data_IF_481527905086
#
_entry.id   IF_481527905086
#
_cell.length_a   1.000
_cell.length_b   1.000
_cell.length_c   1.000
_cell.angle_alpha   90.00
_cell.angle_beta   90.00
_cell.angle_gamma   90.00
#
_symmetry.space_group_name_H-M   'P 1'
#
loop_
_entity.id
_entity.type
_entity.pdbx_description
1 polymer ?
#
# COMPACT_ATOMS: atom_id res chain seq x y z
N UNK A 1 17.92 5.75 -10.27
CA UNK A 1 17.97 5.42 -9.06
C UNK A 1 18.48 4.38 -8.65
N UNK A 2 19.14 4.18 -7.58
CA UNK A 2 19.59 2.86 -6.53
C UNK A 2 21.29 2.91 -6.47
N UNK A 3 21.67 2.50 -5.04
CA UNK A 3 22.48 2.06 -4.58
C UNK A 3 22.94 1.42 -3.06
N UNK A 4 23.68 0.86 -2.89
CA UNK A 4 24.35 0.04 -2.16
C UNK A 4 23.22 0.46 -0.59
N UNK A 5 23.16 1.37 -0.79
CA UNK A 5 22.48 2.02 0.43
C UNK A 5 21.23 1.48 0.40
N UNK A 6 20.19 1.99 -0.79
CA UNK A 6 18.96 1.21 -0.58
C UNK A 6 18.92 0.16 -1.11
N UNK A 7 19.62 -0.83 -1.52
CA UNK A 7 19.24 -1.88 -1.69
C UNK A 7 19.41 -2.61 -0.27
N UNK A 8 20.49 -2.24 0.76
CA UNK A 8 20.32 -2.84 2.33
C UNK A 8 18.96 -2.47 2.68
N UNK A 9 18.66 -1.47 2.63
CA UNK A 9 17.33 -0.67 3.38
C UNK A 9 15.78 -1.12 2.83
N UNK A 10 15.85 -1.88 1.21
CA UNK A 10 14.74 -2.75 0.87
C UNK A 10 14.96 -4.17 1.38
N UNK A 11 16.16 -4.30 1.34
CA UNK A 11 16.57 -5.92 2.15
C UNK A 11 15.87 -6.43 3.41
N UNK A 12 16.37 -5.79 4.06
CA UNK A 12 16.13 -5.07 5.62
C UNK A 12 14.01 -5.04 5.88
N UNK A 13 13.76 -4.51 4.53
CA UNK A 13 12.46 -3.88 4.86
C UNK A 13 12.00 -5.19 4.13
N UNK A 14 12.01 -6.43 3.60
CA UNK A 14 11.62 -7.17 2.65
C UNK A 14 12.04 -8.52 3.55
N UNK A 15 12.96 -9.40 4.51
CA UNK A 15 13.90 -9.95 4.95
C UNK A 15 13.15 -9.64 6.63
N UNK A 16 12.33 -8.93 7.00
CA UNK A 16 11.79 -8.58 8.27
C UNK A 16 10.27 -9.50 8.78
N UNK A 17 10.02 -10.09 9.25
CA UNK A 17 8.99 -11.03 9.10
C UNK A 17 8.23 -10.67 10.47
N UNK A 18 8.66 -9.91 11.24
CA UNK A 18 7.92 -9.30 12.62
C UNK A 18 7.32 -8.18 11.98
N UNK A 19 5.78 -7.90 12.25
CA UNK A 19 5.65 -6.54 11.77
C UNK A 19 5.70 -5.35 12.18
N UNK A 20 5.94 -5.46 13.40
CA UNK A 20 6.70 -3.83 14.00
C UNK A 20 7.83 -3.79 13.89
N UNK A 21 8.94 -4.86 13.44
CA UNK A 21 10.39 -4.34 13.25
C UNK A 21 10.29 -4.33 11.84
N UNK A 22 9.14 -4.82 10.55
CA UNK A 22 8.91 -4.31 9.09
C UNK A 22 8.60 -2.96 9.21
N UNK A 23 7.62 -2.58 10.03
CA UNK A 23 6.81 -1.07 10.20
C UNK A 23 7.93 -0.28 10.05
N UNK A 24 9.29 -0.72 11.02
CA UNK A 24 10.50 0.13 11.55
C UNK A 24 11.44 0.54 10.19
N UNK A 25 11.13 -0.30 9.71
CA UNK A 25 12.35 -0.68 8.29
C UNK A 25 11.70 -0.37 7.09
N UNK A 26 10.37 -0.27 7.08
CA UNK A 26 9.83 0.77 5.66
C UNK A 26 9.53 1.96 6.49
N UNK A 27 9.35 2.51 7.98
CA UNK A 27 9.53 3.83 8.09
C UNK A 27 11.19 4.61 7.89
N UNK A 28 12.27 3.93 8.31
CA UNK A 28 13.59 3.90 7.15
C UNK A 28 13.71 4.37 5.89
N UNK A 29 13.45 3.42 5.43
CA UNK A 29 13.34 3.31 3.95
C UNK A 29 12.64 4.66 3.10
N UNK A 30 11.52 4.88 3.43
CA UNK A 30 10.66 5.85 3.13
C UNK A 30 11.16 7.27 3.37
N UNK A 31 11.93 7.40 4.72
CA UNK A 31 12.62 8.49 5.35
C UNK A 31 13.74 9.05 4.20
N UNK A 32 14.51 8.14 3.88
CA UNK A 32 15.74 8.01 3.04
C UNK A 32 15.07 8.20 1.72
N UNK A 33 14.26 7.80 0.93
CA UNK A 33 13.74 7.90 -0.46
C UNK A 33 12.69 9.53 -0.14
N UNK A 34 12.41 10.12 0.95
CA UNK A 34 11.78 11.36 0.82
C UNK A 34 13.11 12.40 0.72
N UNK A 35 14.13 12.16 1.26
CA UNK A 35 15.48 12.90 1.86
C UNK A 35 15.93 13.14 0.03
N UNK A 36 16.12 11.96 -0.74
CA UNK A 36 16.76 12.14 -1.60
C UNK A 36 15.89 12.70 -3.07
N UNK A 37 14.62 12.47 -2.20
CA UNK A 37 13.35 13.40 -4.08
C UNK A 37 13.38 12.62 -5.02
N UNK A 38 13.53 11.28 -5.22
CA UNK A 38 14.08 10.71 -6.49
C UNK A 38 12.27 10.54 -7.42
N UNK A 39 11.50 10.78 -6.44
CA UNK A 39 9.98 11.15 -6.65
C UNK A 39 9.42 12.36 -6.23
N UNK A 40 8.11 12.66 -7.07
CA UNK A 40 7.49 13.88 -6.78
C UNK A 40 6.51 12.85 -6.25
N UNK A 41 5.76 13.51 -4.80
CA UNK A 41 4.68 13.14 -3.89
C UNK A 41 3.59 13.69 -4.33
N UNK A 42 2.40 13.42 -5.53
CA UNK A 42 1.45 14.45 -5.58
C UNK A 42 0.01 13.65 -4.67
N UNK A 43 -0.50 12.64 -5.39
CA UNK A 43 -1.43 12.29 -4.54
C UNK A 43 -1.97 10.85 -4.03
N UNK A 44 -2.36 10.24 -3.26
CA UNK A 44 -2.82 8.46 -2.79
C UNK A 44 -4.34 8.50 -3.36
N UNK A 45 -4.62 7.90 -4.28
CA UNK A 45 -6.26 7.94 -4.99
C UNK A 45 -6.96 7.05 -3.63
N UNK A 46 -8.19 7.63 -3.21
CA UNK A 46 -9.16 6.85 -2.31
C UNK A 46 -9.84 5.70 -3.31
N UNK A 47 -9.60 5.62 -4.45
CA UNK A 47 -10.64 4.36 -5.36
C UNK A 47 -12.03 4.16 -5.03
N UNK A 48 -13.12 5.49 -5.64
CA UNK A 48 -14.17 5.92 -5.05
C UNK A 48 -14.74 4.43 -5.94
N UNK A 49 -16.24 3.80 -5.49
CA UNK A 49 -16.97 3.12 -6.53
C UNK A 49 -18.37 3.41 -6.08
N UNK A 50 -19.17 3.95 -7.34
CA UNK A 50 -20.56 4.39 -7.62
C UNK A 50 -20.83 2.98 -8.00
N UNK A 51 -22.21 2.46 -6.60
CA UNK A 51 -22.73 1.37 -6.77
C UNK A 51 -24.69 1.77 -6.89
N UNK A 52 -25.45 0.73 -7.36
CA UNK A 52 -26.75 0.94 -7.19
C UNK A 52 -26.99 0.47 -5.89
N UNK A 53 -28.20 1.14 -5.16
CA UNK A 53 -28.16 1.42 -3.71
C UNK A 53 -29.57 -0.24 -3.69
N UNK A 54 -29.38 -1.36 -4.81
CA UNK A 54 -29.61 -2.49 -4.82
C UNK A 54 -28.68 -3.76 -4.38
N UNK A 55 -26.98 -3.02 -4.62
CA UNK A 55 -26.51 -4.18 -4.27
C UNK A 55 -26.04 -3.88 -2.92
N UNK A 56 -26.04 -4.81 -1.93
CA UNK A 56 -25.34 -5.39 -0.65
C UNK A 56 -24.51 -6.52 -0.34
N UNK A 57 -23.65 -6.17 0.79
CA UNK A 57 -22.96 -6.70 1.11
C UNK A 57 -21.51 -6.80 0.75
N UNK A 58 -20.98 -5.34 0.10
CA UNK A 58 -20.21 -4.80 -0.70
C UNK A 58 -19.11 -4.18 0.52
N UNK A 59 -17.34 -4.82 0.40
CA UNK A 59 -16.79 -4.42 1.23
C UNK A 59 -15.67 -3.74 0.50
N UNK A 60 -15.55 -2.51 0.58
CA UNK A 60 -14.31 -1.61 0.32
C UNK A 60 -12.98 -1.92 0.22
N UNK A 61 -12.36 -2.63 -0.78
CA UNK A 61 -10.93 -3.51 -0.62
C UNK A 61 -10.11 -2.23 -0.60
N UNK A 62 -9.12 -2.05 0.21
CA UNK A 62 -7.61 -1.72 0.16
C UNK A 62 -6.73 -2.47 -0.68
N UNK A 63 -7.13 -2.90 -1.69
CA UNK A 63 -6.57 -3.00 -3.37
C UNK A 63 -7.36 -2.54 -4.32
N UNK A 64 -6.61 -2.80 -6.06
CA UNK A 64 -7.70 -3.22 -6.81
C UNK A 64 -8.84 -4.27 -7.13
N UNK A 65 -8.76 -5.22 -6.17
CA UNK A 65 -9.68 -6.20 -7.00
C UNK A 65 -10.52 -6.13 -5.45
N UNK A 66 -11.82 -6.46 -5.95
CA UNK A 66 -13.06 -6.39 -5.38
C UNK A 66 -13.36 -8.09 -5.09
N UNK A 67 -13.76 -8.26 -3.68
CA UNK A 67 -14.46 -9.67 -3.88
C UNK A 67 -16.02 -9.25 -3.57
N UNK A 68 -16.18 -10.47 -5.05
CA UNK A 68 -17.80 -10.16 -5.44
C UNK A 68 -18.48 -11.65 -4.38
N UNK A 69 -17.83 -12.16 -3.73
CA UNK A 69 -18.85 -13.52 -3.25
C UNK A 69 -19.52 -12.96 -1.93
N UNK A 70 -19.15 -11.77 -1.46
CA UNK A 70 -19.97 -11.38 -0.46
C UNK A 70 -21.21 -10.87 -0.58
N UNK A 71 -21.30 -10.33 -2.22
CA UNK A 71 -22.25 -9.30 -2.63
C UNK A 71 -23.56 -10.23 -3.16
N UNK A 72 -25.13 -8.89 -3.02
CA UNK A 72 -25.70 -9.47 -3.54
C UNK A 72 -26.79 -8.57 -4.32
N UNK A 73 -27.74 -8.83 -4.96
CA UNK A 73 -28.69 -8.31 -5.20
C UNK A 73 -30.18 -8.23 -5.07
N UNK A 74 -31.09 -7.39 -4.51
CA UNK A 74 -32.61 -6.78 -4.04
C UNK A 74 -33.41 -6.89 -5.38
#
# INVERSE_FOLDING_TARGET
FGNDEFDKLIADARTSFDGTARDAALAKLHARIVEEAPFVWVAHDVGPRALSAKIKGVVQPKSWFIDLAPMSMD
#
